data_IF_825075315755
#
_entry.id   IF_825075315755
#
_cell.length_a   1.000
_cell.length_b   1.000
_cell.length_c   1.000
_cell.angle_alpha   90.00
_cell.angle_beta   90.00
_cell.angle_gamma   90.00
#
_symmetry.space_group_name_H-M   'P 1'
#
loop_
_entity.id
_entity.type
_entity.pdbx_description
1 polymer ?
#
# COMPACT_ATOMS: atom_id res chain seq x y z
N UNK A 1 8.44 -6.62 -2.76
CA UNK A 1 7.13 -6.25 -2.31
C UNK A 1 5.40 -7.26 -2.45
N UNK A 2 5.30 -6.97 -1.60
CA UNK A 2 3.44 -8.02 -2.23
C UNK A 2 2.38 -7.14 -2.67
N UNK A 3 1.89 -7.62 -4.04
CA UNK A 3 0.87 -6.82 -4.75
C UNK A 3 -0.78 -7.61 -4.03
N UNK A 4 -1.68 -7.46 -3.73
CA UNK A 4 -2.99 -7.94 -3.25
C UNK A 4 -4.02 -7.13 -3.66
N UNK A 5 -4.90 -7.93 -4.84
CA UNK A 5 -6.00 -7.28 -5.55
C UNK A 5 -7.49 -8.04 -4.33
N UNK A 6 -8.47 -6.43 -4.41
CA UNK A 6 -9.68 -6.95 -4.02
C UNK A 6 -10.21 -8.32 -4.34
N UNK A 7 -10.35 -9.33 -3.03
CA UNK A 7 -10.90 -10.72 -3.65
C UNK A 7 -9.80 -11.64 -4.35
N UNK A 8 -9.05 -11.04 -4.96
CA UNK A 8 -7.92 -11.96 -6.11
C UNK A 8 -7.73 -13.31 -5.81
N UNK A 9 -7.97 -14.24 -4.14
CA UNK A 9 -7.81 -15.38 -3.70
C UNK A 9 -9.26 -16.10 -3.95
N UNK A 10 -10.24 -15.54 -4.08
CA UNK A 10 -11.56 -16.10 -4.35
C UNK A 10 -11.62 -16.12 -5.81
N UNK A 11 -12.65 -16.72 -5.74
CA UNK A 11 -13.83 -17.29 -7.24
C UNK A 11 -14.85 -15.63 -7.69
N UNK A 12 -14.57 -14.45 -6.64
CA UNK A 12 -15.03 -13.34 -6.79
C UNK A 12 -14.22 -12.24 -6.68
N UNK A 13 -13.14 -12.33 -7.51
CA UNK A 13 -12.63 -10.97 -7.92
C UNK A 13 -12.92 -9.65 -8.64
N UNK A 14 -13.18 -9.02 -7.67
CA UNK A 14 -13.97 -7.66 -8.06
C UNK A 14 -13.27 -6.72 -8.57
N UNK A 15 -12.15 -6.61 -8.91
CA UNK A 15 -11.11 -5.85 -9.91
C UNK A 15 -11.02 -4.71 -9.92
N UNK A 16 -11.37 -4.27 -8.45
CA UNK A 16 -11.10 -2.68 -8.15
C UNK A 16 -10.20 -2.01 -7.71
N UNK A 17 -9.58 -2.79 -6.50
CA UNK A 17 -8.62 -2.50 -5.69
C UNK A 17 -7.61 -2.99 -5.90
N UNK A 18 -6.39 -2.21 -5.89
CA UNK A 18 -5.04 -2.95 -5.90
C UNK A 18 -3.98 -2.52 -4.76
N UNK A 19 -4.11 -3.57 -3.86
CA UNK A 19 -3.08 -3.17 -2.29
C UNK A 19 -1.39 -3.27 -2.98
N UNK A 20 -0.41 -1.97 -3.06
CA UNK A 20 0.66 -2.59 -3.08
C UNK A 20 1.74 -1.99 -1.40
N UNK A 21 2.45 -3.34 -1.35
CA UNK A 21 3.35 -2.75 -0.10
C UNK A 21 4.80 -3.40 -0.58
N UNK A 22 5.10 -1.46 -0.82
CA UNK A 22 6.60 -1.35 -0.98
C UNK A 22 7.42 -1.05 0.48
N UNK A 23 8.57 -1.81 -0.20
CA UNK A 23 9.53 -2.05 0.94
C UNK A 23 10.12 -1.21 1.19
N UNK A 24 10.09 0.84 0.05
CA UNK A 24 10.74 1.70 0.88
C UNK A 24 10.42 2.93 0.77
N UNK A 25 9.38 3.85 1.30
CA UNK A 25 8.53 5.02 1.19
C UNK A 25 9.85 5.96 0.42
N UNK A 26 10.78 6.18 1.02
CA UNK A 26 12.08 7.29 0.40
C UNK A 26 10.78 8.54 0.98
N UNK A 27 11.10 10.05 0.01
CA UNK A 27 10.53 10.28 0.27
C UNK A 27 8.85 11.24 -0.11
N UNK A 28 8.52 9.71 0.27
CA UNK A 28 6.88 10.18 0.14
C UNK A 28 6.28 10.01 1.50
N UNK A 29 7.14 10.20 2.86
CA UNK A 29 6.56 10.99 4.31
C UNK A 29 7.23 11.84 4.59
N UNK A 30 6.82 12.63 5.59
CA UNK A 30 8.07 13.54 6.37
C UNK A 30 8.76 13.07 6.81
N UNK A 31 10.21 13.05 6.69
CA UNK A 31 11.52 12.99 7.56
C UNK A 31 10.76 12.19 9.16
N UNK A 32 11.39 11.03 9.44
CA UNK A 32 11.07 10.61 10.59
C UNK A 32 11.57 9.81 11.76
N UNK A 33 13.19 10.38 11.15
CA UNK A 33 14.46 9.59 11.24
C UNK A 33 15.00 8.72 10.44
N UNK A 34 15.99 8.10 10.90
CA UNK A 34 16.81 6.56 9.71
C UNK A 34 16.32 5.69 9.50
N UNK A 35 15.30 5.32 9.73
CA UNK A 35 14.25 3.97 10.01
C UNK A 35 13.13 4.27 8.81
N UNK A 36 13.27 5.02 7.69
CA UNK A 36 11.78 5.20 7.19
C UNK A 36 11.06 4.05 6.95
N UNK A 37 9.43 4.13 7.27
CA UNK A 37 8.42 2.96 7.54
C UNK A 37 8.29 2.51 5.85
N UNK A 38 7.77 1.00 5.73
CA UNK A 38 7.22 0.52 4.62
C UNK A 38 5.70 1.69 4.29
N UNK A 39 5.59 1.51 2.63
CA UNK A 39 4.66 2.00 2.15
C UNK A 39 3.80 1.45 1.76
N UNK A 40 2.07 1.67 2.15
CA UNK A 40 1.09 0.69 1.64
C UNK A 40 0.52 2.13 0.31
N UNK A 41 0.47 1.26 -0.70
CA UNK A 41 -0.35 2.41 -1.78
C UNK A 41 -1.69 1.46 -2.10
N UNK A 42 -2.54 2.85 -2.57
CA UNK A 42 -4.03 1.74 -2.76
C UNK A 42 -4.05 2.15 -4.41
N UNK A 43 -4.16 1.31 -5.14
CA UNK A 43 -4.20 1.44 -6.49
C UNK A 43 -5.71 0.92 -7.08
N UNK A 44 -6.37 2.02 -7.57
CA UNK A 44 -7.86 1.59 -8.16
C UNK A 44 -7.30 1.73 -9.47
N UNK A 45 -8.00 -0.02 -9.86
CA UNK A 45 -7.56 -0.91 -11.21
C UNK A 45 -9.25 -1.10 -11.36
N UNK A 46 -9.94 -0.37 -11.29
CA UNK A 46 -11.24 -0.81 -12.05
C UNK A 46 -11.73 -0.15 -13.52
N UNK A 47 -10.96 0.74 -14.01
CA UNK A 47 -10.99 0.97 -14.91
C UNK A 47 -9.66 0.51 -16.48
N UNK A 48 -9.63 0.75 -17.69
CA UNK A 48 -8.54 0.32 -18.12
C UNK A 48 -6.71 0.80 -18.10
N UNK A 49 -7.08 2.00 -17.06
CA UNK A 49 -5.64 2.52 -16.68
C UNK A 49 -5.51 2.53 -15.11
N UNK A 50 -4.75 2.07 -14.61
CA UNK A 50 -4.75 1.95 -13.15
C UNK A 50 -4.44 3.57 -11.99
N UNK A 51 -4.77 4.08 -11.70
CA UNK A 51 -4.57 4.87 -10.93
C UNK A 51 -4.03 5.02 -9.35
N UNK A 52 -3.59 5.54 -8.92
CA UNK A 52 -2.96 5.82 -7.67
C UNK A 52 -4.12 6.73 -6.86
N UNK A 53 -4.37 6.07 -5.97
CA UNK A 53 -5.51 6.57 -5.28
C UNK A 53 -5.46 7.09 -3.83
N UNK A 54 -4.30 6.50 -3.21
CA UNK A 54 -3.66 6.83 -1.91
C UNK A 54 -2.26 6.34 -1.38
N UNK A 55 -1.76 6.95 -0.72
CA UNK A 55 -0.45 6.71 0.15
C UNK A 55 -0.40 6.50 1.44
N UNK A 56 -0.35 5.20 1.99
CA UNK A 56 -0.50 5.51 3.62
C UNK A 56 0.90 4.95 4.51
N UNK A 57 1.78 5.48 5.36
CA UNK A 57 2.67 5.07 5.94
C UNK A 57 2.41 3.56 6.92
N UNK A 58 2.28 2.50 7.26
CA UNK A 58 2.00 1.54 8.13
C UNK A 58 2.36 2.40 9.33
N UNK A 59 1.21 2.12 10.39
CA UNK A 59 0.99 2.46 11.71
C UNK A 59 2.77 2.23 12.60
N UNK A 60 3.31 3.51 12.80
CA UNK A 60 4.28 3.19 13.49
C UNK A 60 3.96 1.93 14.79
N UNK A 61 5.40 1.13 14.85
CA UNK A 61 4.83 -0.21 15.97
C UNK A 61 5.30 0.51 17.00
N UNK A 62 4.32 0.65 18.07
CA UNK A 62 4.29 1.55 19.18
C UNK A 62 5.55 0.52 20.05
N UNK A 63 6.23 1.46 20.79
CA UNK A 63 6.88 0.35 21.58
C UNK A 63 6.24 -0.25 22.52
N UNK A 64 7.12 -2.03 22.62
CA UNK A 64 5.91 -2.27 23.15
C UNK A 64 6.81 -2.08 25.16
N UNK A 65 5.13 -2.35 25.48
CA UNK A 65 5.37 -1.61 27.39
C UNK A 65 6.62 -2.59 28.13
#
# INVERSE_FOLDING_TARGET
GHINASQSETMFADGKWLCVGCKFSKDRFLPVGPLHAETEQLVDISGDKMVLAAHRPPRPRRPAP
#
